data_IF_172791239301
#
_entry.id   IF_172791239301
#
_cell.length_a   1.000
_cell.length_b   1.000
_cell.length_c   1.000
_cell.angle_alpha   90.00
_cell.angle_beta   90.00
_cell.angle_gamma   90.00
#
_symmetry.space_group_name_H-M   'P 1'
#
loop_
_entity.id
_entity.type
_entity.pdbx_description
1 polymer ?
#
# COMPACT_ATOMS: atom_id res chain seq x y z
N UNK A 1 -23.58 -36.02 -11.01
CA UNK A 1 -21.59 -36.31 -11.53
C UNK A 1 -21.29 -35.17 -12.44
N UNK A 2 -21.94 -35.37 -13.89
CA UNK A 2 -21.74 -34.01 -14.73
C UNK A 2 -21.44 -32.84 -14.32
N UNK A 3 -22.74 -31.57 -13.64
CA UNK A 3 -23.01 -30.78 -13.23
C UNK A 3 -21.48 -30.23 -12.23
N UNK A 4 -21.08 -31.24 -11.29
CA UNK A 4 -19.97 -31.45 -10.21
C UNK A 4 -18.73 -30.70 -11.18
N UNK A 5 -18.36 -31.83 -12.55
CA UNK A 5 -17.09 -31.47 -13.05
C UNK A 5 -16.97 -30.18 -13.81
N UNK A 6 -18.04 -29.53 -14.23
CA UNK A 6 -18.64 -28.66 -15.20
C UNK A 6 -18.21 -27.63 -14.49
N UNK A 7 -18.89 -27.45 -13.17
CA UNK A 7 -18.73 -27.16 -12.08
C UNK A 7 -17.26 -26.25 -11.48
N UNK A 8 -16.72 -27.17 -10.90
CA UNK A 8 -15.44 -27.54 -10.56
C UNK A 8 -14.20 -26.93 -12.12
N UNK A 9 -14.46 -27.49 -13.39
CA UNK A 9 -13.69 -27.06 -14.46
C UNK A 9 -13.89 -25.81 -14.57
N UNK A 10 -15.03 -24.76 -14.29
CA UNK A 10 -15.19 -23.37 -14.76
C UNK A 10 -14.79 -22.67 -13.30
N UNK A 11 -14.55 -23.14 -11.87
CA UNK A 11 -14.30 -22.52 -11.28
C UNK A 11 -12.63 -22.41 -11.17
N UNK A 12 -11.91 -23.82 -11.47
CA UNK A 12 -10.71 -23.83 -11.44
C UNK A 12 -10.42 -22.91 -13.13
N UNK A 13 -10.88 -22.42 -14.08
CA UNK A 13 -10.37 -21.63 -15.12
C UNK A 13 -10.40 -19.76 -14.48
N UNK A 14 -11.58 -19.40 -13.77
CA UNK A 14 -11.77 -18.07 -13.17
C UNK A 14 -10.38 -18.50 -12.30
N UNK A 15 -9.98 -18.67 -11.11
CA UNK A 15 -9.31 -18.66 -10.41
C UNK A 15 -8.06 -18.53 -11.00
N UNK A 16 -7.73 -19.53 -12.32
CA UNK A 16 -6.37 -19.25 -12.85
C UNK A 16 -6.65 -17.59 -13.66
N UNK A 17 -7.63 -17.53 -13.75
CA UNK A 17 -7.51 -16.16 -14.66
C UNK A 17 -7.20 -14.89 -13.68
N UNK A 18 -7.63 -15.05 -12.57
CA UNK A 18 -7.69 -14.31 -11.51
C UNK A 18 -6.00 -14.13 -11.00
N UNK A 19 -5.70 -15.82 -11.01
CA UNK A 19 -4.34 -15.41 -11.06
C UNK A 19 -3.30 -14.88 -11.95
N UNK A 20 -3.53 -15.20 -12.87
CA UNK A 20 -2.83 -14.71 -14.13
C UNK A 20 -3.05 -13.28 -14.39
N UNK A 21 -4.03 -12.75 -14.10
CA UNK A 21 -4.39 -11.47 -14.22
C UNK A 21 -3.14 -10.21 -13.23
N UNK A 22 -2.78 -10.89 -11.78
CA UNK A 22 -2.43 -10.15 -10.61
C UNK A 22 -1.04 -10.44 -11.45
N UNK A 23 -0.62 -12.22 -11.46
CA UNK A 23 0.71 -12.01 -12.19
C UNK A 23 1.50 -10.63 -13.54
N UNK A 24 0.31 -10.69 -14.16
CA UNK A 24 0.36 -9.82 -15.69
C UNK A 24 0.86 -8.29 -15.31
N UNK A 25 0.14 -8.34 -14.30
CA UNK A 25 -0.07 -6.79 -13.96
C UNK A 25 1.16 -6.37 -12.73
N UNK A 26 2.00 -7.01 -12.58
CA UNK A 26 2.82 -6.76 -11.12
C UNK A 26 2.76 -5.66 -10.64
N UNK A 27 1.47 -5.28 -10.34
CA UNK A 27 1.61 -3.87 -9.52
C UNK A 27 1.49 -4.55 -7.99
N UNK A 28 2.17 -4.11 -7.04
CA UNK A 28 1.87 -4.37 -6.20
C UNK A 28 0.40 -4.16 -5.57
N UNK A 29 -0.02 -4.36 -4.54
CA UNK A 29 -1.29 -4.27 -4.41
C UNK A 29 -1.11 -2.68 -3.32
N UNK A 30 -2.04 -1.65 -4.14
CA UNK A 30 -1.85 -0.18 -3.62
C UNK A 30 -2.32 0.03 -2.38
N UNK A 31 -1.13 -0.68 -1.12
CA UNK A 31 -1.97 -0.48 0.36
C UNK A 31 -0.65 -1.88 0.92
N UNK A 32 -0.15 -2.61 0.06
CA UNK A 32 0.29 -3.72 0.97
C UNK A 32 1.52 -3.70 2.40
N UNK A 33 1.75 -2.18 2.22
CA UNK A 33 2.96 -1.78 3.42
C UNK A 33 1.89 -0.04 3.92
N UNK A 34 0.66 -0.01 3.30
CA UNK A 34 -0.23 0.45 4.38
C UNK A 34 -0.40 1.40 5.16
N UNK A 35 0.50 2.71 4.75
CA UNK A 35 0.31 3.87 5.28
C UNK A 35 1.92 3.78 6.29
N UNK A 36 2.90 2.78 5.94
CA UNK A 36 4.30 2.76 6.91
C UNK A 36 5.04 3.74 5.37
N UNK A 37 4.81 4.14 4.79
CA UNK A 37 5.31 4.85 3.89
C UNK A 37 5.00 6.83 4.79
N UNK A 38 4.24 6.78 5.53
CA UNK A 38 4.13 7.81 6.87
C UNK A 38 5.45 7.99 7.77
N UNK A 39 6.63 7.09 7.54
CA UNK A 39 7.50 6.99 8.49
C UNK A 39 8.56 8.13 7.88
N UNK A 40 8.85 9.57 8.35
CA UNK A 40 9.72 10.25 7.34
C UNK A 40 11.20 10.29 6.87
N UNK A 41 11.69 9.21 8.58
CA UNK A 41 12.65 8.70 8.09
C UNK A 41 13.63 7.80 7.92
N UNK A 42 12.01 6.84 7.31
CA UNK A 42 12.17 5.17 6.73
C UNK A 42 13.14 5.59 4.99
N UNK A 43 14.05 5.26 4.70
CA UNK A 43 14.03 4.56 3.39
C UNK A 43 13.99 3.63 2.64
N UNK A 44 13.51 2.34 3.45
CA UNK A 44 12.76 0.82 3.43
C UNK A 44 11.49 0.67 4.31
N UNK A 45 10.32 0.11 3.58
CA UNK A 45 9.74 -0.20 4.70
C UNK A 45 9.81 -1.16 5.53
N UNK A 46 10.03 -1.38 6.33
CA UNK A 46 10.50 -2.52 7.65
C UNK A 46 9.67 -3.71 7.23
N UNK A 47 8.57 -3.65 6.98
CA UNK A 47 7.51 -4.97 6.56
C UNK A 47 8.06 -5.48 5.52
N UNK A 48 7.84 -4.91 4.56
CA UNK A 48 8.12 -5.40 3.19
C UNK A 48 9.60 -5.07 2.46
N UNK A 49 10.69 -4.44 3.26
CA UNK A 49 11.86 -3.95 2.80
C UNK A 49 12.07 -3.66 1.43
N UNK A 50 11.60 -2.88 1.28
CA UNK A 50 11.42 -2.29 -0.12
C UNK A 50 11.86 -0.50 -0.15
N UNK A 51 12.31 -0.08 -1.47
CA UNK A 51 12.51 1.58 -0.91
C UNK A 51 10.72 2.26 -1.03
N UNK A 52 10.79 3.42 0.20
CA UNK A 52 9.43 4.24 0.37
C UNK A 52 9.47 5.07 -1.14
N UNK A 53 8.29 5.20 -1.58
CA UNK A 53 8.09 5.97 -2.84
C UNK A 53 7.92 7.30 -2.49
N UNK A 54 8.97 8.52 -2.74
CA UNK A 54 9.29 9.89 -2.35
C UNK A 54 7.87 10.64 -3.22
N UNK A 55 7.07 10.39 -4.45
CA UNK A 55 6.45 10.99 -5.27
C UNK A 55 4.72 10.25 -4.39
N UNK A 56 4.76 9.43 -3.51
CA UNK A 56 3.44 8.86 -3.55
C UNK A 56 2.53 10.16 -3.13
N UNK A 57 0.88 9.79 -3.55
CA UNK A 57 0.67 11.26 -2.71
C UNK A 57 -0.18 11.14 -1.04
N UNK A 58 0.47 10.16 -0.16
CA UNK A 58 0.21 10.01 0.57
C UNK A 58 0.94 10.96 1.60
N UNK A 59 2.59 11.03 1.25
CA UNK A 59 3.28 12.18 1.81
C UNK A 59 2.54 13.77 2.23
N UNK A 60 1.84 14.20 1.33
CA UNK A 60 0.93 15.36 1.35
C UNK A 60 -0.43 15.08 2.11
N UNK A 61 -0.60 13.91 2.36
CA UNK A 61 -1.63 13.61 3.52
C UNK A 61 -0.89 13.32 5.09
N UNK A 62 0.31 13.34 5.24
CA UNK A 62 1.15 13.03 6.02
C UNK A 62 1.20 14.04 6.97
N UNK A 63 1.39 15.44 6.34
CA UNK A 63 1.09 16.96 6.61
C UNK A 63 0.27 16.86 6.97
N UNK A 64 -0.20 15.87 8.67
CA UNK A 64 -1.56 16.15 9.20
C UNK A 64 -2.04 17.90 9.97
N UNK A 65 -2.29 18.63 9.33
CA UNK A 65 -2.72 19.80 9.78
C UNK A 65 -2.87 19.56 11.00
N UNK A 66 -3.44 18.93 11.83
CA UNK A 66 -3.53 18.77 13.54
C UNK A 66 -2.34 18.60 13.99
N UNK A 67 -1.20 17.75 13.45
CA UNK A 67 0.55 17.54 13.60
C UNK A 67 0.86 18.68 13.68
N UNK A 68 0.41 19.89 12.70
CA UNK A 68 1.47 20.94 12.67
C UNK A 68 1.17 21.88 13.96
N UNK A 69 -0.52 22.25 13.91
CA UNK A 69 -0.75 22.72 15.09
C UNK A 69 -0.38 21.87 16.28
N UNK A 70 -0.40 20.99 16.54
CA UNK A 70 0.41 20.40 17.74
C UNK A 70 1.85 20.90 18.30
N UNK A 71 2.81 21.08 17.13
CA UNK A 71 3.92 21.67 17.36
C UNK A 71 4.04 22.83 17.79
N UNK A 72 3.59 23.70 16.92
CA UNK A 72 2.95 24.90 17.11
C UNK A 72 2.79 25.44 18.56
N UNK A 73 1.85 24.61 19.03
CA UNK A 73 1.38 24.74 20.13
C UNK A 73 2.15 24.46 21.32
N UNK A 74 2.85 23.59 20.82
CA UNK A 74 4.10 23.27 21.81
C UNK A 74 5.26 24.25 21.49
N UNK A 75 5.37 25.06 21.02
CA UNK A 75 6.60 26.35 21.15
C UNK A 75 8.09 25.93 20.62
N UNK A 76 8.00 24.97 19.48
CA UNK A 76 8.90 24.53 18.99
C UNK A 76 8.92 24.67 17.84
N UNK A 77 9.37 26.30 17.60
CA UNK A 77 9.83 26.60 15.88
C UNK A 77 11.48 25.92 16.12
N UNK A 78 10.78 24.46 14.50
CA UNK A 78 11.80 24.36 14.11
C UNK A 78 12.26 24.88 12.85
N UNK A 79 12.73 26.19 12.91
CA UNK A 79 13.68 26.77 12.16
C UNK A 79 14.91 25.55 11.29
N UNK A 80 14.84 25.42 10.22
CA UNK A 80 15.69 25.44 9.32
C UNK A 80 15.02 24.04 7.91
#
# INVERSE_FOLDING_TARGET
MTVFFLTFALFLLVMLGMALGVILMNKRIKGSCGGLNAIGDADQCLVCHKEIDPDSPLRERLECPRAKKMLERAGLDTGV
#
